data_IF_143361644471
#
_entry.id   IF_143361644471
#
_cell.length_a   1.000
_cell.length_b   1.000
_cell.length_c   1.000
_cell.angle_alpha   90.00
_cell.angle_beta   90.00
_cell.angle_gamma   90.00
#
_symmetry.space_group_name_H-M   'P 1'
#
loop_
_entity.id
_entity.type
_entity.pdbx_description
1 polymer ?
#
# COMPACT_ATOMS: atom_id res chain seq x y z
N UNK A 1 3.23 17.61 -6.12
CA UNK A 1 2.58 18.53 -7.37
C UNK A 1 0.62 18.55 -7.05
N UNK A 2 1.20 19.97 -6.82
CA UNK A 2 -0.34 20.72 -6.26
C UNK A 2 -1.80 19.95 -7.42
N UNK A 3 -1.13 20.13 -8.75
CA UNK A 3 -2.14 19.85 -9.89
C UNK A 3 -2.35 18.42 -9.45
N UNK A 4 -1.85 17.45 -9.68
CA UNK A 4 -2.22 16.36 -9.36
C UNK A 4 -3.46 15.77 -8.36
N UNK A 5 -2.77 16.37 -7.05
CA UNK A 5 -3.24 16.74 -5.94
C UNK A 5 -4.29 16.96 -5.80
N UNK A 6 -5.01 17.75 -6.55
CA UNK A 6 -6.53 18.59 -7.11
C UNK A 6 -7.05 18.14 -7.73
N UNK A 7 -6.25 17.48 -8.92
CA UNK A 7 -7.07 16.18 -9.90
C UNK A 7 -7.52 14.86 -8.73
N UNK A 8 -6.83 14.48 -8.34
CA UNK A 8 -7.58 13.12 -7.40
C UNK A 8 -8.14 13.93 -6.87
N UNK A 9 -8.54 14.72 -5.62
CA UNK A 9 -9.29 15.40 -5.31
C UNK A 9 -10.72 15.55 -5.74
N UNK A 10 -10.52 15.95 -6.97
CA UNK A 10 -11.92 16.49 -7.95
C UNK A 10 -12.73 14.52 -8.57
N UNK A 11 -11.60 13.54 -8.64
CA UNK A 11 -12.49 12.10 -9.59
C UNK A 11 -12.74 11.69 -8.25
N UNK A 12 -12.36 11.95 -7.37
CA UNK A 12 -12.74 10.76 -5.91
C UNK A 12 -14.26 10.16 -5.85
N UNK A 13 -14.57 9.44 -6.14
CA UNK A 13 -15.81 8.82 -5.84
C UNK A 13 -15.73 8.30 -4.56
N UNK A 14 -17.42 7.94 -3.74
CA UNK A 14 -17.67 7.67 -2.44
C UNK A 14 -17.00 6.01 -2.35
N UNK A 15 -17.04 5.63 -1.16
CA UNK A 15 -16.25 4.18 -1.37
C UNK A 15 -17.18 3.37 -0.53
N UNK A 16 -18.53 4.03 -0.17
CA UNK A 16 -19.55 3.20 0.27
C UNK A 16 -19.97 2.13 -0.33
N UNK A 17 -19.99 0.91 0.04
CA UNK A 17 -20.28 -0.16 -0.66
C UNK A 17 -20.07 -0.22 -1.98
N UNK A 18 -18.19 -0.10 -2.23
CA UNK A 18 -18.02 -0.18 -3.21
C UNK A 18 -18.02 -1.90 -4.14
N UNK A 19 -18.15 -2.00 -5.30
CA UNK A 19 -17.94 -3.09 -6.22
C UNK A 19 -16.66 -3.75 -5.70
N UNK A 20 -16.39 -4.75 -5.34
CA UNK A 20 -15.34 -5.65 -5.16
C UNK A 20 -15.35 -6.79 -6.46
N UNK A 21 -13.96 -6.93 -7.35
CA UNK A 21 -13.89 -7.53 -8.15
C UNK A 21 -13.73 -9.08 -7.05
N UNK A 22 -14.58 -9.93 -7.93
CA UNK A 22 -14.77 -11.50 -7.48
C UNK A 22 -13.31 -12.69 -8.06
N UNK A 23 -13.26 -11.75 -9.24
CA UNK A 23 -12.21 -12.78 -9.66
C UNK A 23 -10.99 -12.44 -8.88
N UNK A 24 -10.60 -11.16 -8.42
CA UNK A 24 -9.27 -10.68 -7.40
C UNK A 24 -9.73 -11.60 -6.05
N UNK A 25 -11.33 -10.74 -5.27
CA UNK A 25 -11.04 -11.55 -4.04
C UNK A 25 -12.50 -12.17 -4.08
N UNK A 26 -12.78 -12.96 -4.24
CA UNK A 26 -14.30 -14.11 -3.47
C UNK A 26 -14.53 -14.34 -2.78
N UNK A 27 -13.55 -14.13 -1.78
CA UNK A 27 -14.10 -15.08 -0.59
C UNK A 27 -14.74 -14.08 0.26
N UNK A 28 -15.56 -14.43 1.28
CA UNK A 28 -16.60 -13.40 1.55
C UNK A 28 -15.82 -12.12 2.86
N UNK A 29 -14.70 -13.08 3.33
CA UNK A 29 -13.81 -12.00 4.59
C UNK A 29 -12.90 -11.63 3.98
N UNK A 30 -12.62 -11.62 2.72
CA UNK A 30 -11.62 -10.55 2.08
C UNK A 30 -12.39 -9.53 1.59
N UNK A 31 -13.42 -9.59 1.20
CA UNK A 31 -14.59 -8.30 0.67
C UNK A 31 -14.81 -7.41 2.17
N UNK A 32 -15.28 -8.13 3.35
CA UNK A 32 -15.50 -7.71 4.62
C UNK A 32 -14.28 -6.48 4.85
N UNK A 33 -12.91 -7.18 4.90
CA UNK A 33 -11.82 -6.59 5.11
C UNK A 33 -11.70 -5.18 3.93
N UNK A 34 -12.17 -5.30 2.90
CA UNK A 34 -11.87 -4.04 1.67
C UNK A 34 -12.93 -3.37 1.84
N UNK A 35 -14.14 -3.40 1.91
CA UNK A 35 -15.33 -2.64 2.66
C UNK A 35 -15.28 -1.96 3.78
N UNK A 36 -14.17 -2.57 5.00
CA UNK A 36 -13.97 -1.91 6.38
C UNK A 36 -12.64 -0.73 6.25
N UNK A 37 -11.57 -1.13 5.21
CA UNK A 37 -11.14 -0.61 4.78
C UNK A 37 -11.55 1.32 4.04
N UNK A 38 -11.83 0.49 3.40
CA UNK A 38 -12.73 1.72 2.33
C UNK A 38 -13.65 2.67 3.30
N UNK A 39 -14.52 2.57 3.94
CA UNK A 39 -15.02 3.04 4.88
C UNK A 39 -14.61 3.43 5.84
N UNK A 40 -13.86 3.53 6.22
CA UNK A 40 -12.63 4.07 7.24
C UNK A 40 -11.97 5.12 6.17
N UNK A 41 -11.33 4.84 5.43
CA UNK A 41 -11.09 5.79 4.53
C UNK A 41 -11.96 7.13 3.96
N UNK A 42 -13.23 6.73 3.69
CA UNK A 42 -14.04 7.16 2.56
C UNK A 42 -15.08 8.29 3.55
N UNK A 43 -15.49 7.29 4.70
CA UNK A 43 -16.54 7.70 6.06
C UNK A 43 -15.81 8.02 7.10
N UNK A 44 -14.33 7.93 7.78
CA UNK A 44 -14.03 8.07 8.83
C UNK A 44 -13.21 9.14 8.66
N UNK A 45 -12.43 9.64 7.57
CA UNK A 45 -11.10 10.10 7.29
C UNK A 45 -9.73 9.58 7.99
N UNK A 46 -9.89 7.96 8.15
CA UNK A 46 -9.04 7.52 8.60
C UNK A 46 -7.72 7.13 7.37
N UNK A 47 -6.75 7.85 7.37
CA UNK A 47 -5.35 7.18 6.94
C UNK A 47 -4.36 6.24 6.71
N UNK A 48 -4.56 5.67 8.04
CA UNK A 48 -3.98 4.03 8.59
C UNK A 48 -4.73 3.39 8.28
N UNK A 49 -4.57 1.60 8.07
CA UNK A 49 -5.38 0.61 7.91
C UNK A 49 -4.63 -0.54 8.63
N UNK A 50 -4.27 -1.46 9.32
CA UNK A 50 -3.94 -2.62 9.57
C UNK A 50 -4.98 -3.20 9.18
N UNK A 51 -4.71 -4.65 8.46
CA UNK A 51 -5.16 -6.13 8.15
C UNK A 51 -4.51 -6.92 8.83
N UNK A 52 -4.75 -7.80 9.50
CA UNK A 52 -4.69 -8.62 9.86
C UNK A 52 -4.84 -9.95 9.82
N UNK A 53 -4.50 -10.82 9.52
CA UNK A 53 -5.19 -11.94 8.24
C UNK A 53 -4.13 -13.33 8.67
N UNK A 54 -4.58 -13.80 8.81
CA UNK A 54 -3.74 -15.78 8.65
C UNK A 54 -3.08 -15.81 7.60
N UNK A 55 -2.14 -16.43 7.78
CA UNK A 55 -0.95 -17.02 6.63
C UNK A 55 -1.76 -18.04 5.94
N UNK A 56 -1.80 -17.83 4.75
CA UNK A 56 -2.87 -18.31 3.39
C UNK A 56 -3.70 -18.13 3.18
N UNK A 57 -4.25 -17.06 3.76
CA UNK A 57 -6.07 -16.40 3.87
C UNK A 57 -5.85 -15.82 2.56
N UNK A 58 -5.10 -14.94 1.94
CA UNK A 58 -4.85 -14.20 0.72
C UNK A 58 -4.55 -12.90 0.43
N UNK A 59 -3.65 -12.31 1.96
CA UNK A 59 -3.20 -11.28 2.00
C UNK A 59 -3.05 -10.38 1.08
N UNK A 60 -2.22 -10.96 0.12
CA UNK A 60 -1.84 -10.11 -0.97
C UNK A 60 -2.74 -9.78 -1.79
N UNK A 61 -3.80 -10.91 -2.41
CA UNK A 61 -5.03 -10.80 -3.06
C UNK A 61 -5.74 -9.73 -2.43
N UNK A 62 -5.70 -9.62 -1.27
CA UNK A 62 -7.02 -8.61 -0.53
C UNK A 62 -6.49 -7.64 -0.51
N UNK A 63 -4.88 -6.89 -0.61
CA UNK A 63 -4.77 -5.68 -0.97
C UNK A 63 -4.69 -5.32 -2.49
N UNK A 64 -4.56 -6.63 -3.09
CA UNK A 64 -4.50 -5.76 -4.72
C UNK A 64 -5.86 -5.65 -5.34
N UNK A 65 -6.97 -6.37 -4.52
CA UNK A 65 -8.64 -6.14 -4.67
C UNK A 65 -8.88 -4.62 -4.09
N UNK A 66 -8.40 -3.99 -2.74
CA UNK A 66 -8.34 -3.09 -2.37
C UNK A 66 -7.75 -2.04 -3.08
N UNK A 67 -6.58 -1.66 -3.73
CA UNK A 67 -5.88 -0.96 -5.01
C UNK A 67 -6.58 -0.89 -5.87
N UNK A 68 -7.35 -1.99 -6.71
CA UNK A 68 -8.17 -1.47 -7.51
C UNK A 68 -9.65 -0.85 -7.67
N UNK A 69 -9.85 -1.53 -6.13
CA UNK A 69 -11.23 0.11 -5.70
C UNK A 69 -10.75 1.04 -5.48
N UNK A 70 -9.64 1.32 -4.71
CA UNK A 70 -9.28 2.98 -4.71
C UNK A 70 -8.81 3.63 -5.88
N UNK A 71 -8.09 2.74 -6.91
CA UNK A 71 -7.69 2.96 -8.33
C UNK A 71 -9.12 3.52 -8.77
N UNK A 72 -9.88 2.45 -9.05
CA UNK A 72 -11.11 2.80 -9.94
C UNK A 72 -11.76 3.81 -9.39
N UNK A 73 -11.52 3.88 -7.81
CA UNK A 73 -12.54 5.56 -7.44
C UNK A 73 -11.96 6.91 -7.04
N UNK A 74 -10.80 6.75 -7.95
CA UNK A 74 -10.03 7.93 -8.02
C UNK A 74 -8.86 8.20 -6.82
N UNK A 75 -8.98 7.50 -5.43
CA UNK A 75 -8.35 7.86 -4.88
C UNK A 75 -6.49 7.40 -4.82
N UNK A 76 -6.38 6.96 -5.49
CA UNK A 76 -5.09 6.40 -5.47
C UNK A 76 -4.56 6.54 -7.34
N UNK A 77 -3.78 6.65 -7.67
CA UNK A 77 -2.54 6.94 -8.80
C UNK A 77 -1.77 6.27 -8.70
N UNK A 78 -0.69 6.28 -7.73
CA UNK A 78 0.52 5.84 -7.59
C UNK A 78 0.56 5.07 -6.04
N UNK A 79 0.93 3.79 -6.60
CA UNK A 79 1.11 3.01 -5.09
C UNK A 79 2.45 2.45 -4.88
N UNK A 80 3.23 2.55 -3.50
CA UNK A 80 3.98 1.96 -3.26
C UNK A 80 4.00 0.54 -2.14
N UNK A 81 4.87 -0.51 -2.98
CA UNK A 81 4.64 -1.79 -1.75
C UNK A 81 5.79 -2.19 -1.42
N UNK A 82 5.98 -2.05 -0.13
CA UNK A 82 7.08 -2.69 0.68
C UNK A 82 7.09 -3.95 1.47
N UNK A 83 8.30 -4.46 1.43
CA UNK A 83 8.71 -6.01 2.01
C UNK A 83 9.95 -5.89 2.33
N UNK A 84 9.85 -7.12 3.14
CA UNK A 84 11.94 -6.92 3.78
C UNK A 84 12.70 -7.68 2.93
N UNK A 85 12.32 -8.31 2.17
CA UNK A 85 12.97 -9.33 1.40
C UNK A 85 13.05 -9.01 -0.58
N UNK A 86 13.81 -9.18 -1.29
CA UNK A 86 13.54 -8.99 -2.81
C UNK A 86 12.71 -10.11 -3.61
N UNK A 87 12.84 -11.62 -2.67
CA UNK A 87 11.67 -12.60 -2.96
C UNK A 87 10.28 -12.00 -2.76
N UNK A 88 9.85 -11.46 -1.50
CA UNK A 88 9.11 -11.07 -1.44
C UNK A 88 8.33 -10.36 -2.18
N UNK A 89 9.40 -8.92 -2.53
CA UNK A 89 8.88 -7.72 -3.52
C UNK A 89 8.42 -8.62 -5.16
N UNK A 90 9.42 -9.62 -5.78
CA UNK A 90 9.24 -9.57 -6.65
C UNK A 90 7.80 -10.48 -6.97
N UNK A 91 7.69 -11.38 -5.81
CA UNK A 91 6.77 -12.05 -5.85
C UNK A 91 5.17 -11.66 -5.38
N UNK A 92 4.99 -10.18 -4.66
CA UNK A 92 4.56 -9.15 -4.58
C UNK A 92 3.91 -8.90 -6.24
N UNK A 93 4.96 -8.06 -6.82
CA UNK A 93 5.00 -7.61 -8.00
C UNK A 93 4.16 -8.61 -9.40
N UNK A 94 4.48 -9.99 -9.33
CA UNK A 94 4.35 -10.95 -10.07
C UNK A 94 2.47 -11.16 -9.78
N UNK A 95 2.01 -10.87 -8.66
CA UNK A 95 0.65 -11.24 -8.26
C UNK A 95 0.00 -9.61 -8.57
N UNK A 96 0.28 -8.94 -8.53
CA UNK A 96 -0.10 -7.24 -9.25
C UNK A 96 -0.27 -7.64 -10.51
N UNK A 97 0.80 -8.11 -10.94
CA UNK A 97 1.13 -8.21 -12.66
C UNK A 97 -0.15 -8.92 -13.39
N UNK A 98 -0.45 -10.15 -12.14
CA UNK A 98 -1.82 -11.19 -13.00
C UNK A 98 -2.67 -10.43 -13.08
N UNK A 99 -3.32 -9.62 -11.40
CA UNK A 99 -4.44 -9.22 -11.42
C UNK A 99 -4.67 -8.04 -12.26
N UNK A 100 -4.12 -7.37 -12.12
CA UNK A 100 -4.10 -5.78 -12.56
C UNK A 100 -2.97 -5.60 -13.75
N UNK A 101 -3.28 -6.08 -14.81
CA UNK A 101 -2.30 -6.31 -16.31
C UNK A 101 -1.60 -4.64 -16.73
N UNK A 102 -2.94 -4.09 -16.69
CA UNK A 102 -2.70 -2.28 -17.31
C UNK A 102 -2.42 -1.72 -16.32
N UNK A 103 -2.09 -2.22 -14.81
CA UNK A 103 -0.97 -1.08 -14.34
C UNK A 103 0.36 -1.38 -14.55
N UNK A 104 1.31 -0.14 -14.84
CA UNK A 104 2.32 -0.15 -14.99
C UNK A 104 3.40 -0.06 -13.34
N UNK A 105 4.08 -1.57 -13.87
CA UNK A 105 5.22 -2.21 -12.32
C UNK A 105 6.41 -1.44 -12.87
N UNK A 106 7.26 -1.36 -11.25
CA UNK A 106 8.52 -1.18 -11.02
C UNK A 106 8.51 -2.25 -9.91
N UNK A 107 9.82 -2.57 -9.51
CA UNK A 107 10.55 -3.08 -9.34
C UNK A 107 11.50 -2.38 -9.10
N UNK A 108 11.88 -1.91 -8.21
CA UNK A 108 13.23 -0.55 -7.77
C UNK A 108 14.24 -1.38 -6.86
N UNK A 109 14.32 -3.01 -6.82
CA UNK A 109 15.44 -3.22 -6.38
C UNK A 109 16.22 -3.41 -8.06
N UNK A 110 15.46 -3.83 -8.87
CA UNK A 110 16.04 -3.77 -10.15
C UNK A 110 16.46 -2.63 -10.75
N UNK A 111 17.46 -2.35 -11.07
CA UNK A 111 18.13 -1.03 -11.44
C UNK A 111 17.97 -0.48 -12.85
N UNK A 112 17.31 -1.82 -13.56
CA UNK A 112 17.00 -1.49 -15.28
C UNK A 112 15.15 -1.07 -15.56
N UNK A 113 14.47 -1.11 -14.07
CA UNK A 113 13.05 -1.13 -14.51
C UNK A 113 12.81 0.71 -14.01
N UNK A 114 12.23 1.43 -15.08
CA UNK A 114 11.24 2.53 -14.89
C UNK A 114 10.89 3.01 -13.48
N UNK A 115 11.44 3.82 -12.55
CA UNK A 115 10.80 4.68 -11.31
C UNK A 115 9.29 5.38 -11.48
N UNK A 116 9.21 5.56 -13.00
CA UNK A 116 8.07 5.96 -13.20
C UNK A 116 6.48 5.50 -13.62
N UNK A 117 7.05 4.00 -12.65
CA UNK A 117 5.33 3.25 -12.78
C UNK A 117 4.51 3.50 -12.04
N UNK A 118 3.13 3.15 -12.48
CA UNK A 118 2.23 3.71 -11.43
C UNK A 118 2.35 2.53 -10.05
N UNK A 119 3.00 1.68 -10.33
CA UNK A 119 2.90 0.51 -8.67
C UNK A 119 4.56 0.15 -8.72
N UNK A 120 4.95 0.96 -7.52
CA UNK A 120 6.75 0.57 -7.19
C UNK A 120 6.75 -0.30 -6.00
N UNK A 121 7.52 -1.39 -6.51
CA UNK A 121 8.10 -2.35 -5.30
C UNK A 121 9.35 -2.09 -4.49
N UNK A 122 9.14 -2.75 -3.13
CA UNK A 122 10.51 -2.01 -3.31
C UNK A 122 11.05 -2.47 -1.62
N UNK A 123 11.78 -3.22 -1.24
CA UNK A 123 12.57 -2.97 0.03
C UNK A 123 12.82 -2.01 0.46
N UNK A 124 12.46 -2.13 2.38
CA UNK A 124 12.58 -1.10 3.00
C UNK A 124 13.79 -0.15 3.01
N UNK A 125 14.81 -1.23 2.79
CA UNK A 125 16.54 -0.52 2.55
C UNK A 125 16.52 0.26 1.19
N UNK A 126 16.03 -0.40 0.27
CA UNK A 126 15.98 0.26 -0.77
C UNK A 126 15.39 1.77 -0.98
N UNK A 127 14.07 1.44 -0.68
CA UNK A 127 13.37 2.84 -0.35
C UNK A 127 14.19 3.76 0.43
N UNK A 128 14.52 3.58 1.42
CA UNK A 128 15.22 4.09 2.51
C UNK A 128 16.37 5.15 1.28
N UNK A 129 17.23 4.13 1.25
CA UNK A 129 18.66 4.57 -0.26
C UNK A 129 17.87 5.53 -1.00
N UNK A 130 16.54 5.57 -1.77
CA UNK A 130 16.05 6.41 -2.57
C UNK A 130 15.80 7.34 -1.95
N UNK A 131 15.08 7.77 -0.97
CA UNK A 131 14.94 8.86 0.18
C UNK A 131 16.09 9.75 -0.02
N UNK A 132 16.93 9.02 0.71
CA UNK A 132 18.21 9.87 0.90
C UNK A 132 19.31 10.29 0.26
N UNK A 133 19.76 9.25 -0.80
CA UNK A 133 20.64 9.46 -2.22
C UNK A 133 19.97 9.56 -3.49
N UNK A 134 19.12 8.78 -4.10
CA UNK A 134 19.15 8.72 -4.98
C UNK A 134 18.36 10.00 -5.81
N UNK A 135 18.72 10.33 -6.82
CA UNK A 135 18.33 11.79 -7.49
C UNK A 135 18.02 11.47 -8.92
N UNK A 136 16.90 12.17 -9.67
CA UNK A 136 16.09 12.29 -11.02
C UNK A 136 17.43 12.96 -11.86
N UNK A 137 16.91 12.83 -13.39
CA UNK A 137 18.12 12.81 -14.39
C UNK A 137 18.29 14.25 -14.17
N UNK A 138 16.77 15.08 -13.55
CA UNK A 138 17.43 16.92 -13.25
C UNK A 138 18.21 17.15 -12.10
N UNK A 139 18.26 16.09 -11.01
CA UNK A 139 19.18 15.96 -9.62
C UNK A 139 18.20 16.63 -8.78
N UNK A 140 16.67 16.15 -8.61
CA UNK A 140 15.88 16.09 -8.19
C UNK A 140 15.69 15.12 -6.97
N UNK A 141 15.30 14.65 -6.31
CA UNK A 141 14.91 13.20 -5.55
C UNK A 141 14.04 12.32 -6.50
N UNK A 142 14.03 10.95 -6.49
CA UNK A 142 13.77 10.56 -7.67
C UNK A 142 11.93 10.35 -6.88
N UNK A 143 11.61 10.44 -5.92
CA UNK A 143 10.13 10.14 -5.14
C UNK A 143 9.81 11.89 -4.67
N UNK A 144 8.95 12.62 -5.07
CA UNK A 144 8.44 13.58 -3.89
C UNK A 144 7.74 13.33 -3.01
N UNK A 145 7.60 14.08 -2.03
CA UNK A 145 6.73 13.10 -1.10
C UNK A 145 5.26 13.09 -1.12
N UNK A 146 4.62 13.96 -2.33
CA UNK A 146 3.49 13.64 -3.05
C UNK A 146 3.56 12.94 -3.94
N UNK A 147 4.33 11.82 -4.60
CA UNK A 147 4.47 11.01 -5.34
C UNK A 147 3.53 9.77 -4.84
N UNK A 148 3.45 8.93 -3.61
CA UNK A 148 2.47 8.12 -3.92
C UNK A 148 1.32 8.17 -3.19
N UNK A 149 0.28 8.42 -3.26
CA UNK A 149 -1.21 8.44 -2.87
C UNK A 149 -1.47 6.63 -1.48
N UNK A 150 -0.49 5.47 -2.08
CA UNK A 150 -0.61 4.40 -1.24
C UNK A 150 0.31 4.60 -0.77
N UNK A 151 0.91 3.32 0.55
CA UNK A 151 2.13 2.50 0.64
C UNK A 151 0.85 1.52 1.12
N UNK A 152 1.86 0.23 1.03
CA UNK A 152 1.15 -1.16 1.20
C UNK A 152 2.55 -1.51 2.06
N UNK A 153 2.25 -1.79 3.45
CA UNK A 153 3.44 -2.28 3.61
C UNK A 153 3.29 -4.23 3.84
N UNK A 154 3.82 -5.05 3.64
CA UNK A 154 4.08 -6.49 4.07
C UNK A 154 4.64 -6.44 5.15
N UNK A 155 4.05 -7.35 6.38
CA UNK A 155 4.74 -8.01 7.77
C UNK A 155 4.85 -6.56 8.36
N UNK A 156 4.05 -6.22 8.55
CA UNK A 156 3.97 -4.58 8.76
C UNK A 156 4.10 -4.98 11.06
N UNK A 157 5.11 -4.91 11.07
CA UNK A 157 5.41 -5.45 12.70
C UNK A 157 6.40 -3.88 13.32
N UNK A 158 6.05 -3.87 14.72
CA UNK A 158 6.91 -2.64 15.35
C UNK A 158 8.45 -2.74 14.99
N UNK A 159 9.00 -3.41 14.52
CA UNK A 159 10.25 -2.98 14.70
C UNK A 159 10.74 -2.99 12.84
N UNK A 160 10.04 -2.72 12.18
CA UNK A 160 10.05 -2.50 10.83
C UNK A 160 9.79 -1.12 10.79
N UNK A 161 8.80 -0.90 11.50
CA UNK A 161 7.92 1.02 12.07
C UNK A 161 9.04 1.82 12.31
N UNK A 162 9.44 1.38 13.47
CA UNK A 162 10.80 2.40 14.08
C UNK A 162 11.84 2.17 13.30
N UNK A 163 12.43 1.05 12.60
CA UNK A 163 13.47 0.69 12.14
C UNK A 163 13.78 1.85 10.32
N UNK A 164 12.39 1.84 10.12
CA UNK A 164 11.99 3.07 8.66
C UNK A 164 11.34 3.97 8.91
N UNK A 165 11.20 4.74 10.05
CA UNK A 165 9.69 5.42 10.37
C UNK A 165 9.77 6.78 9.05
N UNK A 166 11.58 7.11 8.94
CA UNK A 166 11.43 8.27 7.61
C UNK A 166 10.83 8.11 6.67
N UNK A 167 10.72 6.94 6.28
CA UNK A 167 9.87 6.18 4.81
C UNK A 167 8.54 7.00 5.11
N UNK A 168 7.66 6.70 6.31
CA UNK A 168 6.09 7.06 6.89
C UNK A 168 6.34 8.39 7.10
N UNK A 169 7.16 8.77 7.48
CA UNK A 169 7.45 10.53 7.84
C UNK A 169 7.42 11.28 6.25
N UNK A 170 8.31 10.80 5.52
CA UNK A 170 8.52 11.01 4.19
C UNK A 170 7.28 11.51 3.36
N UNK A 171 6.51 10.67 3.03
CA UNK A 171 5.25 10.28 2.12
C UNK A 171 3.92 10.90 2.82
N UNK A 172 3.50 11.80 2.01
CA UNK A 172 1.69 12.11 2.12
C UNK A 172 0.71 10.69 1.68
N UNK A 173 0.64 9.76 2.13
CA UNK A 173 0.07 8.49 1.36
C UNK A 173 -0.90 8.10 2.68
N UNK A 174 -1.43 7.25 1.80
CA UNK A 174 -2.79 6.51 2.51
C UNK A 174 -2.09 5.41 3.74
N UNK A 175 -1.74 4.98 4.43
CA UNK A 175 -0.94 3.30 4.81
C UNK A 175 -1.55 2.36 5.28
N UNK A 176 -1.64 1.45 4.44
CA UNK A 176 -2.36 -0.12 4.69
C UNK A 176 -0.96 -1.04 4.93
N UNK A 177 -1.19 -1.70 6.29
CA UNK A 177 -0.29 -2.57 6.82
C UNK A 177 -1.08 -4.32 6.99
N UNK A 178 -0.22 -4.78 6.40
CA UNK A 178 -0.62 -6.72 6.51
C UNK A 178 0.19 -7.36 7.33
N UNK A 179 -0.56 -8.03 8.22
CA UNK A 179 0.07 -9.10 9.48
C UNK A 179 -0.70 -10.05 9.59
N UNK A 180 0.41 -11.36 9.86
CA UNK A 180 -0.33 -12.67 10.05
C UNK A 180 -0.53 -12.68 11.45
N UNK A 181 0.15 -11.81 12.46
CA UNK A 181 0.15 -11.93 13.70
C UNK A 181 -0.50 -11.27 14.85
N UNK A 182 -1.29 -12.17 15.32
CA UNK A 182 -2.58 -12.23 16.39
C UNK A 182 -2.26 -10.95 17.28
N UNK A 183 -3.51 -10.01 17.39
CA UNK A 183 -3.34 -9.00 18.49
C UNK A 183 -2.71 -9.19 19.90
N UNK A 184 -2.73 -10.50 20.58
CA UNK A 184 -2.05 -10.92 21.56
C UNK A 184 -0.83 -11.18 21.17
N UNK A 185 -0.35 -11.39 20.21
CA UNK A 185 1.25 -11.32 20.17
C UNK A 185 1.78 -10.10 19.55
N UNK A 186 0.87 -9.12 19.35
CA UNK A 186 1.59 -7.75 18.72
C UNK A 186 1.94 -6.96 20.15
N UNK A 187 2.63 -6.34 19.98
CA UNK A 187 2.99 -4.93 20.59
C UNK A 187 2.16 -4.07 20.43
N UNK A 188 1.33 -3.95 21.55
CA UNK A 188 0.64 -2.37 21.81
C UNK A 188 0.55 -0.99 20.96
N UNK A 189 1.93 -0.74 20.29
CA UNK A 189 2.02 0.24 20.05
C UNK A 189 2.28 0.11 17.99
N UNK A 190 1.99 -1.44 17.84
CA UNK A 190 1.56 -1.53 16.26
C UNK A 190 0.17 -0.90 16.08
N UNK A 191 -0.66 -1.24 17.15
CA UNK A 191 -1.97 -0.72 17.15
C UNK A 191 -2.05 0.76 16.99
N UNK A 192 -1.17 1.56 17.89
CA UNK A 192 -1.06 2.74 17.74
C UNK A 192 -0.72 3.41 16.51
N UNK A 193 -0.18 2.84 16.05
CA UNK A 193 0.48 3.30 14.43
C UNK A 193 -0.60 3.40 13.76
N UNK A 194 -1.43 2.33 13.12
CA UNK A 194 -2.08 2.18 12.12
C UNK A 194 -3.32 2.26 13.34
N UNK A 195 -3.93 3.19 13.23
CA UNK A 195 -4.97 4.26 13.78
C UNK A 195 -6.83 3.02 13.40
N UNK A 196 -6.71 2.03 12.91
CA UNK A 196 -7.83 1.01 12.63
C UNK A 196 -7.31 -0.45 12.48
N UNK A 197 -7.79 -1.02 13.15
CA UNK A 197 -7.78 -2.39 12.67
C UNK A 197 -9.10 -3.62 12.18
N UNK A 198 -8.58 -4.01 11.38
CA UNK A 198 -9.72 -4.58 10.53
C UNK A 198 -9.04 -6.30 10.86
N UNK A 199 -9.72 -6.94 12.08
CA UNK A 199 -9.51 -8.16 12.21
C UNK A 199 -10.36 -9.16 11.38
N UNK A 200 -9.64 -9.83 11.05
CA UNK A 200 -10.27 -10.60 10.01
C UNK A 200 -10.59 -12.27 10.72
N UNK A 201 -11.50 -12.94 10.98
CA UNK A 201 -11.48 -14.36 11.48
C UNK A 201 -10.64 -15.47 10.68
#
# INVERSE_FOLDING_TARGET
>A
DLEQYFGILKDRKGLKGVQINDAISGRYYQKEAIQAVCDAIGERNRRKALLVMATGSGKTRTVISLADVLIRHGWVKNLLFLADRNALVTQAKRAFHNELPNLSLCDLTNSKEDANARAVFSTYQTMMNCIDAMRNEEGGRLFTPGHFDLIVVDEAHRSIYNKYKDIFTYFDALLVGLTATPKDEMDKNTYEIFELEVGVP
#
